data_IF_148500183253
#
_entry.id   IF_148500183253
#
_cell.length_a   1.000
_cell.length_b   1.000
_cell.length_c   1.000
_cell.angle_alpha   90.00
_cell.angle_beta   90.00
_cell.angle_gamma   90.00
#
_symmetry.space_group_name_H-M   'P 1'
#
loop_
_entity.id
_entity.type
_entity.pdbx_description
1 polymer ?
#
# COMPACT_ATOMS: atom_id res chain seq x y z
N UNK A 1 -45.53 46.04 67.92
CA UNK A 1 -47.34 46.15 67.41
C UNK A 1 -47.82 45.84 65.81
N UNK A 2 -47.76 44.78 65.44
CA UNK A 2 -48.77 44.60 64.29
C UNK A 2 -48.70 45.50 62.69
N UNK A 3 -48.31 44.60 61.58
CA UNK A 3 -49.08 43.54 60.95
C UNK A 3 -48.68 42.82 59.70
N UNK A 4 -48.88 41.77 59.71
CA UNK A 4 -48.67 40.91 58.41
C UNK A 4 -49.26 41.41 57.83
N UNK A 5 -49.21 41.08 55.72
CA UNK A 5 -49.62 41.16 54.99
C UNK A 5 -49.17 40.93 53.55
N UNK A 6 -49.23 39.59 53.66
CA UNK A 6 -49.41 38.52 52.20
C UNK A 6 -49.23 39.25 50.92
N UNK A 7 -48.32 38.81 50.34
CA UNK A 7 -48.38 38.76 49.01
C UNK A 7 -47.26 37.57 48.04
N UNK A 8 -47.61 36.34 48.61
CA UNK A 8 -47.56 35.30 47.69
C UNK A 8 -48.37 35.01 46.87
N UNK A 9 -48.31 35.11 45.04
CA UNK A 9 -49.72 34.35 44.26
C UNK A 9 -48.87 35.01 42.78
N UNK A 10 -47.79 35.05 42.60
CA UNK A 10 -47.75 36.06 40.91
C UNK A 10 -46.10 35.51 40.20
N UNK A 11 -46.01 34.30 40.80
CA UNK A 11 -44.60 34.04 40.16
C UNK A 11 -44.67 32.39 39.24
N UNK A 12 -45.23 32.02 38.69
CA UNK A 12 -45.54 30.91 38.15
C UNK A 12 -46.15 30.87 36.50
N UNK A 13 -45.79 31.27 35.82
CA UNK A 13 -46.66 31.48 34.53
C UNK A 13 -45.48 31.84 33.93
N UNK A 14 -44.30 31.90 34.36
CA UNK A 14 -43.43 32.14 32.76
C UNK A 14 -41.91 31.13 32.43
N UNK A 15 -42.20 30.23 33.37
CA UNK A 15 -41.28 29.43 33.09
C UNK A 15 -41.21 28.09 32.30
N UNK A 16 -42.46 27.88 31.86
CA UNK A 16 -42.59 26.79 30.59
C UNK A 16 -42.26 27.30 29.63
N UNK A 17 -42.61 28.62 29.03
CA UNK A 17 -42.59 28.89 27.92
C UNK A 17 -40.73 28.73 27.72
N UNK A 18 -39.58 29.05 27.91
CA UNK A 18 -38.77 29.31 27.85
C UNK A 18 -37.80 27.87 27.74
N UNK A 19 -38.23 26.88 28.03
CA UNK A 19 -37.42 25.50 28.00
C UNK A 19 -37.85 24.19 26.97
N UNK A 20 -39.02 24.81 26.55
CA UNK A 20 -39.95 24.30 25.25
C UNK A 20 -39.07 24.84 23.82
N UNK A 21 -38.71 25.89 23.64
CA UNK A 21 -37.88 26.61 22.94
C UNK A 21 -36.69 26.37 22.40
N UNK A 22 -35.56 25.88 23.87
CA UNK A 22 -34.58 25.74 24.02
C UNK A 22 -34.19 24.38 23.59
N UNK A 23 -35.35 23.73 24.38
CA UNK A 23 -35.01 22.07 23.56
C UNK A 23 -35.37 22.42 22.31
N UNK A 24 -36.00 22.56 21.60
CA UNK A 24 -36.41 22.42 20.27
C UNK A 24 -35.22 23.14 19.24
N UNK A 25 -34.43 23.84 19.98
CA UNK A 25 -33.25 24.83 19.28
C UNK A 25 -31.98 23.65 19.38
N UNK A 26 -32.56 22.98 20.84
CA UNK A 26 -30.99 22.24 21.00
C UNK A 26 -31.03 20.65 20.14
N UNK A 27 -32.25 20.19 19.74
CA UNK A 27 -32.94 18.95 18.82
C UNK A 27 -32.27 19.29 17.21
N UNK A 28 -32.65 20.46 16.74
CA UNK A 28 -32.23 20.85 15.57
C UNK A 28 -30.72 21.48 15.59
N UNK A 29 -29.84 21.12 16.22
CA UNK A 29 -28.66 21.30 15.94
C UNK A 29 -28.14 19.82 15.93
N UNK A 30 -28.71 19.08 16.77
CA UNK A 30 -28.31 17.41 16.58
C UNK A 30 -28.23 16.68 15.32
N UNK A 31 -29.35 17.22 14.56
CA UNK A 31 -29.54 16.68 13.07
C UNK A 31 -28.24 17.13 12.11
N UNK A 32 -27.74 18.66 12.35
CA UNK A 32 -26.92 19.12 11.20
C UNK A 32 -25.56 18.25 11.31
N UNK A 33 -25.13 17.23 11.98
CA UNK A 33 -23.62 16.88 11.91
C UNK A 33 -23.72 15.44 11.31
N UNK A 34 -24.70 15.22 10.38
CA UNK A 34 -24.34 14.06 9.77
C UNK A 34 -23.11 14.37 8.29
N UNK A 35 -22.01 14.44 9.20
CA UNK A 35 -20.98 14.72 8.17
C UNK A 35 -20.65 13.22 7.47
N UNK A 36 -20.64 13.56 6.11
CA UNK A 36 -19.98 12.04 5.75
C UNK A 36 -19.17 11.74 5.60
N UNK A 37 -19.14 10.56 7.51
CA UNK A 37 -18.04 9.79 7.37
C UNK A 37 -17.40 9.11 6.18
N UNK A 38 -16.18 10.36 5.37
CA UNK A 38 -15.29 9.47 4.69
C UNK A 38 -14.56 8.81 4.88
N UNK A 39 -14.17 7.20 5.03
CA UNK A 39 -13.11 6.29 5.32
C UNK A 39 -11.80 7.41 5.12
N UNK A 40 -11.14 7.95 6.39
CA UNK A 40 -10.07 8.55 6.42
C UNK A 40 -8.72 7.65 5.69
N UNK A 41 -8.59 7.80 4.62
CA UNK A 41 -7.32 6.75 3.89
C UNK A 41 -6.37 7.50 4.45
N UNK A 42 -5.65 6.53 5.42
CA UNK A 42 -4.07 7.16 5.76
C UNK A 42 -2.96 6.53 4.92
N UNK A 43 -2.60 7.73 4.01
CA UNK A 43 -1.84 7.15 3.08
C UNK A 43 -0.10 7.45 3.97
N UNK A 44 -0.38 7.44 5.42
CA UNK A 44 1.12 8.26 5.89
C UNK A 44 2.26 6.54 5.94
N UNK A 45 3.47 7.00 5.34
CA UNK A 45 4.31 5.95 5.07
C UNK A 45 3.85 4.88 3.64
N UNK A 46 2.58 5.06 2.99
CA UNK A 46 3.17 4.71 1.73
C UNK A 46 3.87 5.26 0.70
N UNK A 47 3.87 6.64 0.74
CA UNK A 47 4.86 7.16 0.00
C UNK A 47 6.45 6.95 0.21
N UNK A 48 6.79 6.15 1.13
CA UNK A 48 7.78 6.12 1.69
C UNK A 48 8.32 4.71 0.51
N UNK A 49 9.70 4.65 -0.21
CA UNK A 49 9.81 3.54 -0.81
C UNK A 49 10.57 2.64 0.14
N UNK A 50 10.60 1.37 0.26
CA UNK A 50 11.30 0.29 0.78
C UNK A 50 12.38 0.65 1.10
N UNK A 51 13.39 -0.04 2.27
CA UNK A 51 15.29 0.48 2.16
C UNK A 51 15.52 -1.12 1.64
N UNK A 52 14.71 -1.90 1.21
CA UNK A 52 15.82 -3.26 0.18
C UNK A 52 14.49 -3.26 -0.04
N UNK A 53 15.33 -4.29 -1.34
CA UNK A 53 14.49 -5.13 -2.94
C UNK A 53 14.26 -6.46 -2.07
N UNK A 54 13.34 -6.90 -2.14
CA UNK A 54 12.68 -8.14 -1.62
C UNK A 54 13.01 -9.43 -2.93
N UNK A 55 13.54 -10.11 -3.61
CA UNK A 55 13.29 -11.12 -4.56
C UNK A 55 12.06 -11.74 -4.52
N UNK A 56 11.28 -11.92 -5.73
CA UNK A 56 10.30 -12.31 -5.70
C UNK A 56 9.99 -13.13 -7.47
N UNK A 57 9.03 -14.14 -7.69
CA UNK A 57 8.65 -14.78 -8.92
C UNK A 57 9.59 -14.08 -9.88
N UNK A 58 9.53 -14.92 -11.09
CA UNK A 58 10.03 -14.51 -12.39
C UNK A 58 11.31 -13.78 -12.15
N UNK A 59 12.15 -12.88 -11.26
CA UNK A 59 13.50 -12.95 -11.25
C UNK A 59 14.05 -13.35 -11.43
N UNK A 60 15.21 -13.41 -12.16
CA UNK A 60 16.58 -13.54 -12.54
C UNK A 60 17.85 -13.53 -12.03
N UNK A 61 18.30 -14.72 -11.38
CA UNK A 61 19.51 -14.09 -10.23
C UNK A 61 20.92 -14.92 -10.73
N UNK A 62 22.07 -14.80 -10.48
CA UNK A 62 22.87 -15.27 -10.42
C UNK A 62 23.39 -15.80 -9.12
N UNK A 63 23.83 -16.93 -9.20
CA UNK A 63 24.26 -17.43 -8.02
C UNK A 63 26.06 -17.62 -7.80
N UNK A 64 26.92 -17.24 -7.51
CA UNK A 64 28.87 -17.81 -7.64
C UNK A 64 29.01 -17.85 -6.47
N UNK A 65 29.46 -19.34 -6.44
CA UNK A 65 30.47 -19.63 -5.61
C UNK A 65 31.45 -19.55 -5.88
N UNK A 66 32.46 -18.97 -4.56
CA UNK A 66 33.75 -18.75 -5.29
C UNK A 66 34.89 -19.87 -5.41
N UNK A 67 35.68 -19.94 -6.02
CA UNK A 67 36.50 -21.14 -6.84
C UNK A 67 35.82 -22.30 -7.56
N UNK A 68 34.56 -22.29 -7.57
CA UNK A 68 33.23 -23.05 -7.76
C UNK A 68 32.62 -23.02 -8.96
N UNK A 69 33.06 -23.39 -10.28
CA UNK A 69 32.58 -22.92 -11.41
C UNK A 69 30.86 -23.31 -11.53
N UNK A 70 31.01 -25.09 -11.53
CA UNK A 70 30.22 -25.99 -11.77
C UNK A 70 29.05 -25.31 -10.94
N UNK A 71 29.37 -24.71 -9.59
CA UNK A 71 28.04 -24.52 -8.38
C UNK A 71 27.59 -23.12 -8.97
N UNK A 72 28.16 -22.51 -9.20
CA UNK A 72 27.40 -21.38 -10.31
C UNK A 72 26.86 -21.15 -11.12
N UNK A 73 25.75 -20.45 -11.18
CA UNK A 73 24.30 -20.70 -12.09
C UNK A 73 23.89 -19.42 -12.05
N UNK A 74 23.38 -19.46 -13.29
CA UNK A 74 21.84 -18.32 -13.35
C UNK A 74 20.76 -19.15 -13.17
N UNK A 75 19.61 -18.56 -12.31
CA UNK A 75 18.57 -19.41 -11.83
C UNK A 75 17.39 -18.26 -12.18
N UNK A 76 16.07 -18.82 -12.69
CA UNK A 76 15.03 -17.92 -12.24
C UNK A 76 14.52 -18.06 -10.95
N UNK A 77 13.79 -17.30 -10.09
CA UNK A 77 13.16 -17.96 -9.27
C UNK A 77 11.49 -18.02 -9.83
N UNK A 78 11.08 -19.29 -9.77
CA UNK A 78 9.72 -20.27 -10.03
C UNK A 78 8.64 -19.50 -9.09
N UNK A 79 7.50 -19.63 -9.74
CA UNK A 79 6.37 -19.07 -9.55
C UNK A 79 5.66 -19.70 -7.76
N UNK A 80 6.16 -20.48 -7.35
CA UNK A 80 6.28 -20.82 -5.75
C UNK A 80 7.21 -20.55 -4.95
N UNK A 81 8.09 -19.27 -5.59
CA UNK A 81 8.82 -18.90 -4.75
C UNK A 81 10.49 -19.35 -4.63
N UNK A 82 10.50 -20.43 -5.37
CA UNK A 82 12.08 -21.42 -5.15
C UNK A 82 13.05 -21.38 -6.32
N UNK A 83 13.65 -21.67 -5.93
CA UNK A 83 14.99 -21.79 -6.77
C UNK A 83 16.13 -22.86 -6.51
N UNK A 84 16.26 -23.68 -7.94
CA UNK A 84 17.07 -25.16 -7.55
C UNK A 84 18.80 -24.77 -8.04
N UNK A 85 19.01 -25.08 -6.81
CA UNK A 85 20.92 -24.88 -6.93
C UNK A 85 21.49 -26.81 -6.71
N UNK A 86 22.24 -26.82 -7.99
CA UNK A 86 23.27 -28.01 -7.34
C UNK A 86 23.88 -28.17 -6.21
N UNK A 87 23.72 -29.48 -5.96
CA UNK A 87 23.65 -30.08 -4.15
C UNK A 87 22.59 -29.81 -3.05
N UNK A 88 21.92 -28.32 -3.28
CA UNK A 88 20.92 -28.04 -2.38
C UNK A 88 19.66 -28.79 -2.48
N UNK A 89 19.53 -28.54 -3.88
CA UNK A 89 18.33 -28.78 -4.74
C UNK A 89 16.87 -27.82 -4.59
N UNK A 90 15.85 -27.40 -3.90
CA UNK A 90 15.00 -26.57 -4.07
C UNK A 90 15.58 -25.93 -2.71
N UNK A 91 14.92 -24.50 -3.03
CA UNK A 91 15.50 -23.10 -2.08
C UNK A 91 14.27 -22.22 -2.01
N UNK A 92 14.18 -21.65 -0.71
CA UNK A 92 13.01 -20.60 -0.63
C UNK A 92 13.79 -19.63 -1.14
N UNK A 93 13.52 -18.53 -1.58
CA UNK A 93 14.33 -16.94 -2.45
C UNK A 93 13.47 -16.21 -2.44
N UNK A 94 11.98 -16.42 -2.84
CA UNK A 94 11.21 -15.24 -2.80
C UNK A 94 10.86 -14.72 -1.54
N UNK A 95 10.88 -13.35 -1.09
CA UNK A 95 10.92 -12.68 0.35
C UNK A 95 12.01 -12.34 0.55
N UNK A 96 12.68 -12.65 0.30
CA UNK A 96 14.25 -12.78 0.69
C UNK A 96 14.92 -11.51 -0.12
N UNK A 97 16.15 -11.06 0.75
CA UNK A 97 17.08 -10.19 0.19
C UNK A 97 18.07 -11.18 -0.58
N UNK A 98 18.60 -10.31 -1.64
CA UNK A 98 19.89 -10.94 -2.32
C UNK A 98 21.10 -11.58 -0.82
N UNK A 99 21.16 -10.59 -0.08
CA UNK A 99 22.10 -11.39 1.19
C UNK A 99 21.56 -12.31 1.80
N UNK A 100 20.20 -11.89 2.14
CA UNK A 100 19.66 -13.09 2.99
C UNK A 100 20.22 -14.72 2.56
N UNK A 101 19.61 -14.32 1.00
CA UNK A 101 20.09 -15.63 0.15
C UNK A 101 21.22 -16.27 -0.07
N UNK A 102 21.99 -14.91 -0.06
CA UNK A 102 23.36 -15.94 -0.18
C UNK A 102 24.02 -16.41 1.11
N UNK A 103 23.32 -16.30 2.44
CA UNK A 103 23.71 -16.59 3.65
C UNK A 103 23.09 -17.78 3.59
N UNK A 104 22.24 -18.66 3.62
CA UNK A 104 21.33 -19.57 3.10
C UNK A 104 21.81 -20.26 2.29
N UNK A 105 22.55 -20.33 1.49
CA UNK A 105 22.77 -20.87 -0.05
C UNK A 105 24.42 -21.53 0.28
N UNK A 106 24.78 -20.38 1.52
CA UNK A 106 26.52 -20.60 1.78
C UNK A 106 26.20 -21.62 3.26
N UNK A 107 25.46 -21.30 4.14
CA UNK A 107 25.32 -22.59 5.34
C UNK A 107 24.90 -23.82 4.41
N UNK A 108 23.81 -23.59 3.47
CA UNK A 108 23.39 -25.77 2.71
C UNK A 108 24.67 -26.08 1.99
N UNK A 109 25.51 -25.16 1.67
CA UNK A 109 26.76 -25.98 0.58
C UNK A 109 27.62 -25.96 1.93
N UNK A 110 27.85 -25.68 3.37
CA UNK A 110 28.86 -26.17 4.03
C UNK A 110 28.56 -27.77 4.49
N UNK A 111 27.99 -28.08 4.54
CA UNK A 111 27.69 -29.42 4.43
C UNK A 111 28.13 -30.33 3.18
N UNK A 112 28.35 -29.96 2.12
CA UNK A 112 29.41 -30.30 1.21
C UNK A 112 31.10 -30.03 0.46
N UNK A 113 31.07 -28.71 1.34
CA UNK A 113 32.72 -28.05 1.05
C UNK A 113 33.08 -27.24 2.33
N UNK A 114 34.60 -26.64 2.67
CA UNK A 114 34.50 -26.04 3.54
C UNK A 114 34.46 -24.55 3.50
N UNK A 115 33.64 -23.85 4.36
CA UNK A 115 33.75 -22.09 3.96
C UNK A 115 33.37 -21.85 2.83
N UNK A 116 32.48 -22.11 2.30
CA UNK A 116 31.95 -22.08 0.87
C UNK A 116 31.58 -20.35 1.00
N UNK A 117 31.85 -19.58 -0.16
CA UNK A 117 31.97 -18.17 0.01
C UNK A 117 30.55 -17.96 -1.68
N UNK A 118 29.69 -17.26 -0.69
CA UNK A 118 28.72 -17.20 -2.07
C UNK A 118 28.42 -15.86 -2.30
N UNK A 119 27.60 -15.15 -3.64
CA UNK A 119 27.20 -14.36 -3.96
C UNK A 119 26.28 -14.49 -4.84
N UNK A 120 24.97 -13.84 -4.58
CA UNK A 120 23.71 -13.63 -4.86
C UNK A 120 23.74 -12.18 -5.40
N UNK A 121 23.60 -12.12 -7.20
CA UNK A 121 22.86 -11.02 -8.13
C UNK A 121 21.67 -11.41 -8.41
N UNK A 122 20.63 -9.84 -8.28
CA UNK A 122 19.86 -9.88 -9.25
C UNK A 122 20.22 -8.95 -10.75
N UNK A 123 20.13 -10.17 -11.39
CA UNK A 123 20.28 -9.60 -12.72
C UNK A 123 19.07 -8.92 -13.38
N UNK A 124 17.86 -9.47 -13.49
CA UNK A 124 17.13 -9.11 -13.84
C UNK A 124 15.94 -8.86 -12.95
N UNK A 125 15.08 -7.84 -12.83
CA UNK A 125 13.64 -7.53 -12.03
C UNK A 125 12.74 -7.87 -12.69
N UNK A 126 12.08 -8.68 -12.61
CA UNK A 126 10.71 -9.18 -13.46
C UNK A 126 9.80 -9.15 -12.47
N UNK A 127 10.07 -9.28 -11.14
CA UNK A 127 8.55 -9.66 -10.00
C UNK A 127 7.95 -8.58 -10.04
N UNK A 128 8.61 -7.63 -10.05
CA UNK A 128 8.21 -5.91 -9.51
C UNK A 128 7.32 -5.26 -11.09
N UNK A 129 6.18 -5.82 -11.04
CA UNK A 129 5.16 -5.14 -11.99
C UNK A 129 3.79 -4.81 -11.65
N UNK A 130 3.34 -4.30 -11.79
CA UNK A 130 2.03 -3.36 -11.50
C UNK A 130 1.06 -3.56 -13.29
N UNK A 131 -0.16 -3.36 -12.84
CA UNK A 131 -0.96 -3.45 -13.97
C UNK A 131 -1.80 -2.10 -13.83
N UNK A 132 -2.05 -1.42 -15.32
CA UNK A 132 -2.72 0.18 -15.40
C UNK A 132 -3.98 -0.60 -16.40
N UNK A 133 -5.16 -0.21 -16.12
CA UNK A 133 -6.15 -0.63 -16.83
C UNK A 133 -7.40 0.91 -16.69
N UNK A 134 -7.94 0.94 -18.03
CA UNK A 134 -9.01 1.75 -17.78
C UNK A 134 -8.30 2.77 -19.26
N UNK A 135 -8.75 4.18 -18.57
CA UNK A 135 -8.30 5.09 -19.02
C UNK A 135 -7.02 5.61 -19.44
N UNK A 136 -6.32 4.70 -20.15
CA UNK A 136 -4.58 5.39 -20.02
C UNK A 136 -3.95 4.84 -21.51
N UNK A 137 -2.90 5.70 -21.75
CA UNK A 137 -2.46 6.07 -23.29
C UNK A 137 -2.17 4.47 -23.85
N UNK A 138 -1.76 3.65 -22.95
CA UNK A 138 -1.10 1.93 -22.84
C UNK A 138 -1.17 0.68 -21.62
N UNK A 139 -2.94 0.45 -22.18
CA UNK A 139 -2.97 -0.30 -20.70
C UNK A 139 -2.01 -1.61 -20.90
N UNK A 140 -1.96 -2.38 -19.15
CA UNK A 140 -1.36 -3.38 -19.50
C UNK A 140 -0.32 -3.71 -18.45
N UNK A 141 0.21 -4.83 -18.16
CA UNK A 141 1.62 -4.97 -17.42
C UNK A 141 2.74 -3.70 -17.32
N UNK A 142 3.30 -3.22 -16.50
CA UNK A 142 3.71 -2.22 -16.47
C UNK A 142 5.23 -2.71 -15.77
N UNK A 143 6.23 -3.31 -16.22
CA UNK A 143 7.46 -3.69 -15.44
C UNK A 143 7.99 -2.74 -14.96
N UNK A 144 8.52 -2.89 -13.29
CA UNK A 144 9.36 -1.34 -12.80
C UNK A 144 10.34 -1.57 -12.51
N UNK A 145 11.43 -0.86 -12.41
CA UNK A 145 13.23 -1.45 -12.35
C UNK A 145 13.48 -0.75 -11.14
N UNK A 146 12.45 0.34 -10.44
CA UNK A 146 12.69 0.39 -9.46
C UNK A 146 11.47 1.27 -8.59
N UNK A 147 12.03 1.66 -7.36
CA UNK A 147 10.08 1.95 -6.16
C UNK A 147 9.54 3.31 -7.23
N UNK A 148 8.52 2.95 -7.71
CA UNK A 148 7.46 3.84 -8.56
C UNK A 148 6.62 4.09 -7.80
N UNK A 149 6.40 5.73 -8.32
CA UNK A 149 5.06 6.30 -7.59
C UNK A 149 3.74 5.73 -8.50
N UNK A 150 2.74 5.86 -8.21
CA UNK A 150 1.44 5.92 -9.26
C UNK A 150 1.72 7.10 -9.91
N UNK A 151 1.78 8.42 -9.80
CA UNK A 151 2.02 9.26 -11.29
C UNK A 151 3.01 8.93 -12.02
N UNK A 152 3.71 8.67 -11.67
CA UNK A 152 5.51 8.06 -12.24
C UNK A 152 5.16 6.55 -13.36
N UNK A 153 3.89 5.72 -12.82
CA UNK A 153 3.47 4.51 -13.67
C UNK A 153 2.41 4.71 -14.54
N UNK A 154 1.26 5.80 -14.09
CA UNK A 154 0.35 6.53 -15.21
C UNK A 154 1.24 7.16 -16.36
N UNK A 155 2.48 7.94 -15.93
CA UNK A 155 3.64 8.03 -17.05
C UNK A 155 4.26 7.12 -17.87
N UNK A 156 4.28 6.11 -17.24
CA UNK A 156 4.85 4.68 -18.09
C UNK A 156 3.56 4.64 -18.89
N UNK A 157 2.46 4.04 -18.35
CA UNK A 157 1.50 3.92 -19.12
C UNK A 157 0.62 5.09 -20.14
N UNK A 158 1.86 5.56 -20.76
CA UNK A 158 1.29 6.88 -21.80
C UNK A 158 0.21 7.93 -21.21
N UNK A 159 0.11 8.15 -19.72
CA UNK A 159 -0.58 9.25 -19.99
C UNK A 159 -1.86 8.98 -19.18
N UNK A 160 -2.63 9.99 -19.53
CA UNK A 160 -4.16 9.86 -19.32
C UNK A 160 -5.25 10.22 -20.63
N UNK A 161 -6.01 9.24 -21.15
CA UNK A 161 -6.61 9.91 -22.09
C UNK A 161 -7.68 10.94 -22.22
N UNK A 162 -8.16 11.18 -22.95
CA UNK A 162 -8.90 12.65 -22.87
C UNK A 162 -10.68 12.20 -22.46
N UNK A 163 -11.09 10.86 -22.59
CA UNK A 163 -11.87 10.73 -21.37
C UNK A 163 -11.41 10.06 -20.09
N UNK A 164 -10.38 10.52 -19.28
CA UNK A 164 -9.95 10.05 -18.57
C UNK A 164 -10.63 10.44 -17.08
N UNK A 165 -11.49 10.15 -16.07
CA UNK A 165 -11.92 10.56 -14.84
C UNK A 165 -10.56 10.53 -13.98
N UNK A 166 -9.55 11.80 -13.99
CA UNK A 166 -8.69 11.82 -13.40
C UNK A 166 -8.80 12.01 -11.76
N UNK A 167 -9.55 12.50 -11.54
CA UNK A 167 -9.63 12.46 -10.32
C UNK A 167 -10.41 11.30 -9.48
N UNK A 168 -10.90 10.34 -10.19
CA UNK A 168 -10.96 8.92 -9.82
C UNK A 168 -10.26 7.77 -9.55
N UNK A 169 -9.12 8.06 -9.90
CA UNK A 169 -8.02 6.87 -9.94
C UNK A 169 -7.79 6.24 -8.68
N UNK A 170 -7.79 5.36 -8.74
CA UNK A 170 -7.34 4.16 -7.16
C UNK A 170 -6.65 2.83 -7.51
N UNK A 171 -6.28 2.79 -6.83
CA UNK A 171 -5.20 1.31 -7.08
C UNK A 171 -5.89 0.18 -6.15
N UNK A 172 -5.88 -0.71 -6.72
CA UNK A 172 -6.27 -1.87 -5.62
C UNK A 172 -4.95 -2.26 -5.45
N UNK A 173 -5.09 -3.23 -4.04
CA UNK A 173 -3.55 -4.11 -4.01
C UNK A 173 -4.45 -4.60 -2.82
N UNK A 174 -3.27 -5.81 -3.14
CA UNK A 174 -3.53 -7.26 -2.07
C UNK A 174 -2.85 -6.72 -0.81
N UNK A 175 -3.42 -6.95 0.60
CA UNK A 175 -2.74 -6.92 1.36
C UNK A 175 -2.94 -8.36 2.04
N UNK A 176 -2.14 -8.52 2.36
CA UNK A 176 -2.58 -9.93 4.36
C UNK A 176 -2.23 -9.52 5.23
N UNK A 177 -3.19 -9.83 5.82
CA UNK A 177 -3.71 -9.51 7.31
C UNK A 177 -2.61 -9.94 8.12
N UNK A 178 -3.14 -10.09 9.15
CA UNK A 178 -2.58 -11.22 10.57
C UNK A 178 -2.67 -11.84 10.55
N UNK A 179 -3.61 -12.93 10.13
CA UNK A 179 -4.07 -14.19 9.83
C UNK A 179 -3.80 -15.02 8.78
N UNK A 180 -2.76 -14.27 8.04
CA UNK A 180 -2.44 -14.90 6.58
C UNK A 180 -3.48 -15.04 5.25
N UNK A 181 -4.30 -14.22 5.48
CA UNK A 181 -5.89 -13.47 4.47
C UNK A 181 -5.83 -12.75 3.59
N UNK A 182 -5.34 -12.70 2.61
CA UNK A 182 -5.54 -11.71 1.51
C UNK A 182 -6.68 -10.89 1.21
N UNK A 183 -6.73 -9.62 1.82
CA UNK A 183 -7.63 -9.00 1.49
C UNK A 183 -7.22 -7.70 0.51
N UNK A 184 -8.00 -7.81 -0.91
CA UNK A 184 -7.50 -6.41 -1.56
C UNK A 184 -8.42 -5.51 -0.90
N UNK A 185 -7.55 -3.79 -0.91
CA UNK A 185 -8.27 -2.65 -0.44
C UNK A 185 -8.09 -1.51 -1.80
N UNK A 186 -8.71 -1.04 -1.70
CA UNK A 186 -8.71 0.08 -2.73
C UNK A 186 -8.47 1.43 -1.73
N UNK A 187 -7.41 1.90 -2.84
CA UNK A 187 -6.72 3.22 -2.14
C UNK A 187 -6.73 4.83 -3.01
N UNK A 188 -7.94 5.62 -2.82
CA UNK A 188 -8.13 6.40 -4.18
C UNK A 188 -6.93 7.31 -3.91
N UNK A 189 -6.74 7.76 -5.09
CA UNK A 189 -5.61 8.89 -5.49
C UNK A 189 -6.03 9.74 -5.96
N UNK A 190 -6.13 10.98 -5.29
CA UNK A 190 -6.67 12.57 -5.25
C UNK A 190 -5.88 13.62 -6.43
N UNK A 191 -5.99 12.84 -7.55
CA UNK A 191 -4.57 13.29 -8.99
C UNK A 191 -4.48 14.83 -8.48
N UNK A 192 -5.95 15.85 -8.72
CA UNK A 192 -5.42 17.11 -8.29
C UNK A 192 -5.47 17.51 -7.28
N UNK A 193 -5.36 17.17 -6.56
CA UNK A 193 -4.97 17.43 -5.09
C UNK A 193 -3.47 17.32 -4.69
N UNK A 194 -2.85 15.90 -5.73
CA UNK A 194 -1.49 16.26 -5.34
C UNK A 194 -0.97 17.11 -6.51
N UNK A 195 -1.72 17.17 -7.85
CA UNK A 195 -0.63 18.30 -9.08
C UNK A 195 -0.92 19.36 -8.40
N UNK A 196 -1.76 19.94 -7.17
CA UNK A 196 -1.58 21.45 -6.61
C UNK A 196 -0.75 21.30 -5.68
N UNK A 197 0.20 19.94 -5.48
CA UNK A 197 0.85 20.30 -3.54
C UNK A 197 0.23 20.05 -2.74
N UNK A 198 -1.06 19.48 -2.34
CA UNK A 198 -2.09 18.86 -1.42
C UNK A 198 -2.00 17.81 -1.57
N UNK A 199 -1.72 17.45 -0.47
CA UNK A 199 -2.35 15.87 -0.33
C UNK A 199 -0.66 14.94 -1.15
N UNK A 200 0.58 15.51 -1.11
CA UNK A 200 1.30 15.02 -1.95
C UNK A 200 2.02 13.26 -1.41
N UNK A 201 1.30 12.70 0.37
CA UNK A 201 1.04 11.30 0.50
C UNK A 201 0.33 10.42 -0.26
N UNK A 202 -0.75 11.16 -0.69
CA UNK A 202 -1.21 10.56 -1.22
C UNK A 202 -0.81 9.42 -3.28
N UNK A 203 0.44 10.10 -3.54
CA UNK A 203 1.24 9.77 -4.31
C UNK A 203 2.20 8.53 -3.60
N UNK A 204 1.65 7.60 -3.47
CA UNK A 204 1.76 6.17 -2.83
C UNK A 204 3.07 5.97 -4.01
N UNK A 205 4.08 4.86 -3.42
CA UNK A 205 4.98 4.11 -3.95
C UNK A 205 4.07 2.30 -4.48
N UNK A 206 4.12 2.26 -5.46
CA UNK A 206 3.19 0.76 -5.66
C UNK A 206 4.28 -0.23 -5.40
N UNK A 207 3.18 -1.13 -4.94
CA UNK A 207 4.15 -2.69 -4.95
C UNK A 207 4.06 -3.49 -6.23
N UNK A 208 4.42 -4.47 -5.75
CA UNK A 208 4.27 -5.79 -6.97
C UNK A 208 2.62 -6.29 -6.78
N UNK A 209 2.03 -6.56 -8.23
CA UNK A 209 1.07 -6.91 -8.02
C UNK A 209 -0.29 -5.75 -8.23
N UNK A 210 0.13 -4.41 -7.46
CA UNK A 210 -0.86 -3.32 -7.66
C UNK A 210 -1.53 -3.61 -9.06
N UNK A 211 -2.50 -3.00 -9.04
CA UNK A 211 -3.17 -2.29 -10.22
C UNK A 211 -4.12 -0.96 -10.36
N UNK A 212 -3.90 -0.11 -11.39
CA UNK A 212 -4.50 1.02 -11.33
C UNK A 212 -5.07 1.07 -12.16
N UNK A 213 -6.20 1.57 -11.59
CA UNK A 213 -7.55 1.67 -12.01
C UNK A 213 -7.77 3.16 -12.57
N UNK A 214 -7.90 3.16 -13.71
CA UNK A 214 -8.13 4.79 -14.52
C UNK A 214 -9.87 4.68 -15.08
N UNK A 215 -10.79 5.74 -14.67
CA UNK A 215 -12.32 5.30 -15.19
C UNK A 215 -12.22 6.93 -15.96
#
# INVERSE_FOLDING_TARGET
>A
MYRRGNTAMRENICTLGGNVLVATLLLAVLVGVGGCLQPDVQYRGMATPPTEFLIGPEDILIVTVWRNQELSKEVIVRPDGKISLPLLGDIMAAGLTAQALSKQVADGLAEFMSSPTVSVQVKEINSYHVFAVGEVGKPGKIVLKSFTSVLQAISYAGGFTLFASRNNVHVLRNVKNGQGETKQVMIPIPYQDIVHGKNLDANIILKAGDVIVVP
#
